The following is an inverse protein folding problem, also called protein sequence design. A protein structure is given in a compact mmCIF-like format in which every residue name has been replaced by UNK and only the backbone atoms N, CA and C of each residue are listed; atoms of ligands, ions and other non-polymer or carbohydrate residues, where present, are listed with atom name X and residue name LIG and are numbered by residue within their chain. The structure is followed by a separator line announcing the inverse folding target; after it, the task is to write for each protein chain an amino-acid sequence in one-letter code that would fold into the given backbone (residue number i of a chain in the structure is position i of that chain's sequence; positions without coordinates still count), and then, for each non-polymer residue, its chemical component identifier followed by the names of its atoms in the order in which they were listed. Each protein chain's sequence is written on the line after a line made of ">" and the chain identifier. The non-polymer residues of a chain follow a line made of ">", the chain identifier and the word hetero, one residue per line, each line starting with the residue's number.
data_IF_145176353256
#
_entry.id   IF_145176353256
#
_cell.length_a   1.000
_cell.length_b   1.000
_cell.length_c   1.000
_cell.angle_alpha   90.00
_cell.angle_beta   90.00
_cell.angle_gamma   90.00
#
_symmetry.space_group_name_H-M   'P 1'
#
loop_
_entity.id
_entity.type
_entity.pdbx_description
1 polymer ?
#
# COMPACT_ATOMS: atom_id res chain seq x y z
N UNK A 1 7.41 -14.29 -18.02
CA UNK A 1 7.72 -14.46 -17.33
C UNK A 1 7.92 -14.51 -16.87
N UNK A 2 7.59 -14.45 -17.08
CA UNK A 2 8.04 -14.00 -15.83
C UNK A 2 7.93 -13.90 -15.39
N UNK A 3 7.76 -13.58 -15.73
CA UNK A 3 7.88 -13.37 -14.44
C UNK A 3 8.00 -13.67 -14.05
N UNK A 4 7.92 -13.66 -14.49
CA UNK A 4 8.38 -13.79 -13.11
C UNK A 4 8.61 -14.10 -13.11
N UNK A 5 9.02 -14.02 -13.20
CA UNK A 5 9.38 -14.35 -13.36
C UNK A 5 10.03 -15.28 -12.41
N UNK A 6 10.44 -15.09 -12.86
CA UNK A 6 10.70 -15.23 -11.94
C UNK A 6 11.44 -15.51 -11.70
N UNK A 7 12.20 -15.40 -11.98
CA UNK A 7 12.28 -16.14 -11.45
C UNK A 7 12.62 -15.67 -11.10
N UNK A 8 12.63 -16.27 -11.11
CA UNK A 8 13.46 -16.00 -10.35
C UNK A 8 14.20 -16.13 -9.64
N UNK A 9 14.55 -15.90 -10.20
CA UNK A 9 15.80 -16.07 -9.78
C UNK A 9 16.22 -15.49 -8.72
N UNK A 10 17.08 -15.36 -9.05
CA UNK A 10 18.59 -14.40 -7.99
C UNK A 10 18.00 -12.64 -7.62
N UNK A 11 17.67 -12.46 -8.61
CA UNK A 11 16.96 -10.77 -8.51
C UNK A 11 15.75 -10.38 -8.12
N UNK A 12 15.65 -11.37 -7.49
CA UNK A 12 14.30 -11.88 -6.15
C UNK A 12 14.59 -11.84 -4.85
N UNK A 13 16.15 -12.15 -4.56
CA UNK A 13 16.98 -12.25 -3.32
C UNK A 13 16.20 -11.72 -2.76
N UNK A 14 16.08 -10.61 -2.43
CA UNK A 14 15.95 -8.75 -1.37
C UNK A 14 14.40 -9.26 -1.12
N UNK A 15 13.86 -9.63 -2.08
CA UNK A 15 12.32 -9.86 -1.94
C UNK A 15 12.02 -11.01 -1.18
N UNK A 16 12.72 -12.09 -1.23
CA UNK A 16 12.65 -13.39 -1.20
C UNK A 16 13.03 -13.23 0.81
N UNK A 17 13.92 -12.16 0.94
CA UNK A 17 14.17 -12.08 2.19
C UNK A 17 13.61 -11.13 3.26
N UNK A 18 12.15 -10.75 2.59
CA UNK A 18 11.40 -9.61 2.97
C UNK A 18 11.69 -8.17 2.92
N UNK A 19 12.00 -8.32 1.78
CA UNK A 19 12.56 -6.66 1.36
C UNK A 19 11.40 -6.58 0.16
N UNK A 20 10.80 -5.21 0.38
CA UNK A 20 9.57 -4.67 -0.67
C UNK A 20 10.76 -4.02 -1.42
N UNK A 21 10.05 -3.59 -2.86
CA UNK A 21 10.86 -2.96 -3.97
C UNK A 21 10.39 -1.34 -3.84
N UNK A 22 11.10 -0.49 -3.96
CA UNK A 22 10.22 1.05 -3.97
C UNK A 22 9.38 0.96 -4.50
N UNK A 23 8.59 0.60 -5.66
CA UNK A 23 7.38 0.94 -6.34
C UNK A 23 6.52 0.49 -5.61
N UNK A 24 6.30 -0.48 -4.88
CA UNK A 24 5.68 -1.20 -3.45
C UNK A 24 5.41 -0.04 -2.50
N UNK A 25 6.64 -0.12 -2.12
CA UNK A 25 6.89 0.94 -0.99
C UNK A 25 6.37 2.58 -1.19
N UNK A 26 6.37 3.08 -2.71
CA UNK A 26 5.97 4.22 -3.01
C UNK A 26 4.25 4.05 -3.25
N UNK A 27 3.94 3.22 -3.62
CA UNK A 27 2.39 2.84 -3.74
C UNK A 27 1.70 3.40 -2.29
N UNK A 28 2.37 1.73 -1.00
CA UNK A 28 2.24 2.25 0.02
C UNK A 28 1.59 3.22 0.64
N UNK A 29 2.78 4.18 0.41
CA UNK A 29 3.44 5.74 0.91
C UNK A 29 1.50 6.50 -0.12
N UNK A 30 1.66 6.04 -0.88
CA UNK A 30 0.24 7.05 -1.61
C UNK A 30 -0.93 7.00 -1.30
N UNK A 31 -1.26 5.69 -0.58
CA UNK A 31 -2.16 4.86 0.03
C UNK A 31 -2.15 5.33 1.77
N UNK A 32 -1.30 5.32 2.19
CA UNK A 32 -1.01 6.10 3.67
C UNK A 32 -1.40 7.47 3.53
N UNK A 33 -0.99 8.49 2.61
CA UNK A 33 -1.37 9.60 2.40
C UNK A 33 -2.88 9.35 2.51
N UNK A 34 -3.31 9.33 1.89
CA UNK A 34 -5.17 9.24 1.54
C UNK A 34 -5.28 8.40 2.86
N UNK A 35 -5.41 7.34 3.32
CA UNK A 35 -5.78 6.86 4.66
C UNK A 35 -5.61 8.19 5.66
N UNK A 36 -4.35 8.51 5.96
CA UNK A 36 -4.01 9.21 6.89
C UNK A 36 -5.19 10.57 7.16
N UNK A 37 -4.97 11.06 5.59
CA UNK A 37 -6.17 12.04 5.53
C UNK A 37 -7.22 12.37 5.57
N UNK A 38 -7.66 10.85 5.68
CA UNK A 38 -9.26 10.44 5.95
C UNK A 38 -9.53 10.28 7.09
N UNK A 39 -8.72 10.02 8.13
CA UNK A 39 -8.43 9.64 9.94
C UNK A 39 -8.67 11.17 10.57
N UNK A 40 -7.54 12.36 9.99
CA UNK A 40 -7.33 13.38 10.27
C UNK A 40 -8.69 14.18 9.97
N UNK A 41 -9.36 14.22 8.84
CA UNK A 41 -10.23 15.02 8.36
C UNK A 41 -11.61 14.75 9.53
N UNK A 42 -12.14 12.88 9.50
CA UNK A 42 -13.09 12.69 10.35
C UNK A 42 -12.50 12.96 11.81
N UNK A 43 -11.44 13.52 12.83
CA UNK A 43 -10.85 13.61 13.80
C UNK A 43 -10.76 12.13 13.98
N UNK A 44 -10.81 11.29 13.42
CA UNK A 44 -10.48 9.66 14.32
C UNK A 44 -9.45 9.69 15.02
N UNK A 45 -9.25 9.30 16.64
CA UNK A 45 -8.91 8.41 16.93
C UNK A 45 -8.13 7.16 16.75
N UNK A 46 -6.51 6.95 17.24
CA UNK A 46 -6.20 5.60 16.75
C UNK A 46 -6.91 4.83 17.71
N UNK A 47 -7.99 4.36 18.50
CA UNK A 47 -8.28 3.58 18.72
C UNK A 47 -9.86 3.70 17.94
N UNK A 48 -10.14 4.45 17.46
CA UNK A 48 -11.84 4.70 16.28
C UNK A 48 -11.13 4.09 14.97
N UNK A 49 -10.21 4.97 14.35
CA UNK A 49 -9.37 4.17 13.13
C UNK A 49 -9.61 2.84 13.28
N UNK A 50 -8.65 1.99 14.21
CA UNK A 50 -8.08 0.63 14.28
C UNK A 50 -9.61 -0.26 14.68
N UNK A 51 -10.71 0.44 14.93
CA UNK A 51 -11.80 -0.18 15.58
C UNK A 51 -12.63 -0.19 14.01
N UNK A 52 -12.64 0.74 13.45
CA UNK A 52 -13.25 0.95 11.80
C UNK A 52 -12.04 -0.32 10.58
N UNK A 53 -11.05 0.50 10.99
CA UNK A 53 -10.48 -0.34 9.83
C UNK A 53 -10.30 -2.01 9.98
N UNK A 54 -10.56 -2.48 11.14
CA UNK A 54 -10.04 -3.54 11.71
C UNK A 54 -8.52 -3.75 11.76
N UNK A 55 -7.75 -2.96 11.94
CA UNK A 55 -6.04 -2.70 11.96
C UNK A 55 -5.94 -2.80 13.46
N UNK A 56 -4.95 -3.47 14.24
CA UNK A 56 -4.35 -2.85 14.66
C UNK A 56 -4.20 -1.37 15.20
N UNK A 57 -3.83 -0.81 16.84
CA UNK A 57 -3.81 0.48 17.24
C UNK A 57 -1.69 0.70 16.63
N UNK A 58 -1.24 -0.22 16.89
CA UNK A 58 0.39 -0.24 16.43
C UNK A 58 0.23 -0.43 14.78
N UNK A 59 -0.17 -0.76 14.13
CA UNK A 59 -0.41 -0.41 12.69
C UNK A 59 -0.98 0.16 12.37
N UNK A 60 -2.11 1.25 12.88
CA UNK A 60 -2.58 2.73 12.68
C UNK A 60 -1.44 3.57 13.21
N UNK A 61 -0.85 3.32 14.30
CA UNK A 61 0.52 4.13 14.53
C UNK A 61 1.73 4.53 13.73
N UNK A 62 1.73 3.13 12.70
CA UNK A 62 2.88 2.96 11.72
C UNK A 62 2.52 3.35 10.49
N UNK A 63 1.10 3.52 10.10
CA UNK A 63 0.60 4.30 8.72
C UNK A 63 0.74 5.53 9.21
N UNK A 64 0.53 5.88 10.20
CA UNK A 64 0.11 7.28 10.40
C UNK A 64 1.98 8.17 10.93
N UNK A 65 2.70 7.16 10.50
CA UNK A 65 4.67 7.65 11.06
C UNK A 65 4.93 6.86 9.21
N UNK A 66 4.13 6.38 8.51
CA UNK A 66 4.53 6.08 7.20
C UNK A 66 5.74 4.42 7.56
N UNK A 67 5.31 4.24 8.26
CA UNK A 67 6.21 2.70 8.59
C UNK A 67 5.39 2.01 7.82
N UNK A 68 5.48 1.12 6.70
CA UNK A 68 4.82 0.67 5.99
C UNK A 68 5.22 -1.01 5.63
N UNK A 69 6.50 -1.09 5.47
CA UNK A 69 7.48 -2.54 5.58
C UNK A 69 6.36 -3.56 5.77
N UNK A 70 5.86 -3.81 6.69
CA UNK A 70 4.62 -4.98 7.23
C UNK A 70 3.18 -4.39 6.89
N UNK A 71 2.93 -4.07 6.61
CA UNK A 71 1.37 -3.88 5.83
C UNK A 71 1.61 -3.90 4.02
N UNK A 72 0.12 -4.57 4.23
CA UNK A 72 0.46 -4.66 2.91
C UNK A 72 -0.56 -4.12 2.23
N UNK A 73 -0.42 -3.98 0.81
CA UNK A 73 -0.94 -2.76 0.09
C UNK A 73 -2.45 -3.54 -0.10
N UNK A 74 -2.64 -4.09 0.28
CA UNK A 74 -4.17 -5.13 0.09
C UNK A 74 -4.92 -4.47 1.22
N UNK A 75 -4.01 -4.95 2.44
CA UNK A 75 -4.56 -4.30 4.11
C UNK A 75 -4.90 -2.72 3.94
N UNK A 76 -4.03 -2.13 3.23
CA UNK A 76 -4.37 -0.30 3.11
C UNK A 76 -5.49 0.15 2.15
N UNK A 77 -6.06 -0.86 0.85
CA UNK A 77 -7.10 -0.57 0.64
C UNK A 77 -8.40 -1.10 1.00
N UNK A 78 -8.00 -2.17 1.95
CA UNK A 78 -9.55 -2.68 2.29
C UNK A 78 -9.60 -1.40 3.63
N UNK A 79 -8.55 -0.92 4.12
CA UNK A 79 -8.74 0.33 5.64
C UNK A 79 -9.53 1.55 4.51
N UNK A 80 -8.82 1.80 3.43
CA UNK A 80 -10.02 2.74 3.01
C UNK A 80 -11.30 2.46 2.31
N UNK A 81 -11.46 1.73 2.07
CA UNK A 81 -12.86 0.83 1.45
C UNK A 81 -13.65 0.63 3.20
N UNK A 82 -12.94 0.30 4.42
CA UNK A 82 -13.88 0.58 5.35
C UNK A 82 -14.44 2.12 5.54
N UNK A 83 -13.46 2.97 5.65
CA UNK A 83 -13.83 4.62 5.51
C UNK A 83 -14.74 4.98 4.40
N UNK A 84 -15.52 4.27 3.58
CA UNK A 84 -16.33 4.64 2.08
C UNK A 84 -15.67 4.90 1.32
N UNK A 85 -14.77 4.58 0.47
CA UNK A 85 -13.40 4.96 -0.33
C UNK A 85 -13.98 4.01 -1.27
N UNK A 86 -14.11 4.27 -2.25
CA UNK A 86 -14.15 3.10 -3.65
C UNK A 86 -12.49 2.87 -4.38
N UNK A 87 -12.02 2.04 -4.03
CA UNK A 87 -10.71 1.51 -4.43
C UNK A 87 -10.86 0.87 -5.81
N UNK A 88 -10.48 1.32 -7.00
CA UNK A 88 -10.03 1.55 -7.89
C UNK A 88 -8.91 0.69 -8.42
N UNK A 89 -8.55 -0.58 -9.05
CA UNK A 89 -7.65 -0.99 -9.66
C UNK A 89 -7.80 -0.91 -11.21
N UNK A 90 -7.10 -0.16 -12.00
CA UNK A 90 -6.54 -0.44 -13.73
C UNK A 90 -5.29 -0.95 -14.18
N UNK A 91 -5.48 -2.10 -14.78
CA UNK A 91 -4.29 -2.70 -15.55
C UNK A 91 -4.36 -2.31 -16.78
N UNK A 92 -3.31 -1.66 -17.64
CA UNK A 92 -3.38 -2.01 -19.34
C UNK A 92 -1.90 -1.15 -19.28
N UNK A 93 -1.10 -1.88 -20.64
CA UNK A 93 -0.05 -1.94 -21.24
C UNK A 93 0.69 -0.60 -20.36
N UNK A 94 1.94 -0.56 -20.55
CA UNK A 94 2.91 0.09 -20.06
C UNK A 94 3.16 1.11 -21.55
N UNK A 95 3.39 2.38 -21.51
CA UNK A 95 3.87 3.36 -22.43
C UNK A 95 5.84 2.57 -22.54
N UNK A 96 5.74 2.49 -24.02
CA UNK A 96 7.21 2.43 -24.49
C UNK A 96 7.98 3.54 -23.64
N UNK A 97 7.94 4.37 -23.04
CA UNK A 97 8.67 5.32 -22.52
C UNK A 97 9.23 5.71 -21.24
N UNK A 98 8.23 4.17 -20.80
CA UNK A 98 8.34 4.07 -19.35
C UNK A 98 8.68 2.73 -18.91
N UNK A 99 9.17 2.02 -17.87
CA UNK A 99 8.92 0.73 -17.40
C UNK A 99 7.77 0.57 -16.62
N UNK A 100 7.14 -0.74 -16.83
CA UNK A 100 5.58 -0.99 -15.98
C UNK A 100 6.22 -1.17 -14.48
N UNK A 101 5.32 -0.46 -13.87
CA UNK A 101 5.01 -0.52 -12.59
C UNK A 101 4.04 -0.41 -11.86
N UNK A 102 3.68 -0.20 -10.66
CA UNK A 102 2.85 -0.05 -9.45
C UNK A 102 2.51 1.76 -9.23
N UNK A 103 1.39 2.24 -9.98
CA UNK A 103 1.05 3.51 -9.25
C UNK A 103 -0.21 3.91 -9.04
N UNK A 104 -0.16 5.11 -7.79
CA UNK A 104 -1.71 4.96 -7.48
C UNK A 104 -1.86 6.91 -7.96
N UNK A 105 -3.31 7.04 -8.19
CA UNK A 105 -3.69 7.94 -8.82
C UNK A 105 -3.93 8.71 -8.01
N UNK A 106 -3.46 10.28 -8.57
CA UNK A 106 -3.72 11.46 -7.38
C UNK A 106 -5.17 11.17 -7.22
#
# INVERSE_FOLDING_TARGET
>A
MTSKRHPRGTDNVLLDLGFEDAEELSAKAALAVKLNGLIEQRSLSQTDAARITGMTQPKISKVKRYKLQNISLERLMQALVSLDQDVEIVVRPARRSRTAGITVAA
#
